data_IF_222253121392
#
_entry.id   IF_222253121392
#
_cell.length_a   1.000
_cell.length_b   1.000
_cell.length_c   1.000
_cell.angle_alpha   90.00
_cell.angle_beta   90.00
_cell.angle_gamma   90.00
#
_symmetry.space_group_name_H-M   'P 1'
#
loop_
_entity.id
_entity.type
_entity.pdbx_description
1 polymer ?
#
# COMPACT_ATOMS: atom_id res chain seq x y z
N UNK A 1 -86.67 26.74 -41.13
CA UNK A 1 -85.18 25.74 -40.23
C UNK A 1 -84.13 24.88 -40.98
N UNK A 2 -82.97 25.75 -40.49
CA UNK A 2 -81.66 24.86 -41.53
C UNK A 2 -81.36 23.73 -40.93
N UNK A 3 -80.67 22.75 -41.80
CA UNK A 3 -80.38 21.36 -41.06
C UNK A 3 -78.72 21.55 -41.16
N UNK A 4 -78.29 21.14 -39.25
CA UNK A 4 -77.27 21.04 -39.03
C UNK A 4 -76.48 20.02 -39.59
N UNK A 5 -75.68 19.39 -39.91
CA UNK A 5 -74.59 18.54 -40.78
C UNK A 5 -73.65 18.81 -39.55
N UNK A 6 -73.67 17.32 -38.65
CA UNK A 6 -72.44 17.13 -37.82
C UNK A 6 -71.98 16.25 -38.56
N UNK A 7 -70.54 17.07 -38.61
CA UNK A 7 -69.20 16.24 -39.56
C UNK A 7 -68.49 15.16 -38.27
N UNK A 8 -68.62 14.14 -38.10
CA UNK A 8 -68.09 13.14 -36.99
C UNK A 8 -66.36 12.66 -37.77
N UNK A 9 -65.51 13.37 -37.27
CA UNK A 9 -64.27 13.22 -37.57
C UNK A 9 -64.14 12.05 -36.79
N UNK A 10 -63.51 11.12 -37.47
CA UNK A 10 -63.05 9.97 -37.42
C UNK A 10 -61.37 10.01 -37.15
N UNK A 11 -61.14 10.38 -36.11
CA UNK A 11 -59.65 10.28 -35.66
C UNK A 11 -59.17 8.53 -35.23
N UNK A 12 -58.22 8.27 -36.28
CA UNK A 12 -57.76 7.33 -36.55
C UNK A 12 -56.45 7.25 -36.41
N UNK A 13 -56.50 7.33 -34.78
CA UNK A 13 -55.15 7.04 -34.27
C UNK A 13 -54.15 5.77 -34.95
N UNK A 14 -52.84 6.43 -35.58
CA UNK A 14 -51.96 5.43 -36.47
C UNK A 14 -51.12 5.57 -35.03
N UNK A 15 -50.45 4.01 -34.50
CA UNK A 15 -49.93 3.73 -33.69
C UNK A 15 -48.80 2.88 -34.20
N UNK A 16 -47.94 3.89 -34.50
CA UNK A 16 -46.56 3.69 -35.20
C UNK A 16 -45.91 2.97 -33.95
N UNK A 17 -46.02 1.77 -34.13
CA UNK A 17 -45.17 0.99 -33.35
C UNK A 17 -43.54 0.74 -33.81
N UNK A 18 -42.62 0.17 -33.10
CA UNK A 18 -41.01 0.66 -33.24
C UNK A 18 -41.33 -1.03 -33.88
N UNK A 19 -40.54 -1.19 -35.15
CA UNK A 19 -40.03 -2.44 -35.35
C UNK A 19 -38.42 -2.86 -35.55
N UNK A 20 -37.61 -4.00 -35.23
CA UNK A 20 -36.42 -4.05 -35.13
C UNK A 20 -36.28 -5.49 -35.76
N UNK A 21 -35.86 -5.56 -37.27
CA UNK A 21 -35.79 -6.81 -37.53
C UNK A 21 -33.89 -7.01 -38.14
N UNK A 22 -33.44 -8.64 -37.67
CA UNK A 22 -31.82 -8.33 -38.91
C UNK A 22 -32.18 -9.58 -39.76
N UNK A 23 -31.25 -9.83 -40.45
CA UNK A 23 -31.18 -11.24 -41.12
C UNK A 23 -29.87 -11.14 -41.60
N UNK A 24 -29.03 -12.10 -41.06
CA UNK A 24 -27.62 -12.11 -40.99
C UNK A 24 -27.03 -13.59 -41.57
N UNK A 25 -26.21 -13.94 -42.26
CA UNK A 25 -25.40 -15.12 -42.24
C UNK A 25 -24.36 -15.39 -41.52
N UNK A 26 -24.70 -16.31 -40.79
CA UNK A 26 -23.34 -17.06 -39.00
C UNK A 26 -22.87 -18.39 -39.67
N UNK A 27 -21.28 -17.89 -40.16
CA UNK A 27 -20.83 -19.29 -40.35
C UNK A 27 -20.33 -20.00 -38.93
N UNK A 28 -20.12 -21.36 -38.54
CA UNK A 28 -19.91 -21.70 -37.36
C UNK A 28 -18.77 -22.89 -37.73
N UNK A 29 -17.58 -22.95 -36.89
CA UNK A 29 -17.23 -24.16 -37.30
C UNK A 29 -17.95 -25.23 -36.66
N UNK A 30 -16.95 -26.49 -36.49
CA UNK A 30 -17.43 -28.09 -36.02
C UNK A 30 -17.09 -27.37 -34.21
N UNK A 31 -17.83 -27.64 -33.33
CA UNK A 31 -18.06 -27.26 -31.94
C UNK A 31 -18.21 -25.63 -31.80
N UNK A 32 -18.12 -24.78 -33.12
CA UNK A 32 -18.10 -23.62 -32.16
C UNK A 32 -19.51 -23.33 -31.63
N UNK A 33 -19.91 -22.24 -30.75
CA UNK A 33 -20.72 -21.18 -30.63
C UNK A 33 -20.97 -20.13 -30.79
N UNK A 34 -22.10 -19.25 -31.05
CA UNK A 34 -21.91 -18.34 -31.67
C UNK A 34 -23.23 -17.50 -30.68
N UNK A 35 -23.08 -16.11 -29.93
CA UNK A 35 -24.20 -15.63 -29.53
C UNK A 35 -24.67 -14.54 -30.46
N UNK A 36 -26.06 -14.06 -30.51
CA UNK A 36 -26.33 -13.38 -30.81
C UNK A 36 -27.72 -12.64 -29.88
N UNK A 37 -27.57 -11.07 -29.72
CA UNK A 37 -28.02 -10.28 -28.40
C UNK A 37 -29.28 -9.61 -29.18
N UNK A 38 -30.41 -10.09 -28.60
CA UNK A 38 -31.67 -9.16 -29.33
C UNK A 38 -32.36 -8.52 -28.04
N UNK A 39 -32.09 -7.07 -28.03
CA UNK A 39 -33.07 -6.45 -26.79
C UNK A 39 -34.63 -6.35 -27.64
N UNK A 40 -35.41 -6.63 -26.37
CA UNK A 40 -36.68 -6.26 -26.40
C UNK A 40 -37.40 -5.76 -25.38
N UNK A 41 -38.54 -4.82 -25.19
CA UNK A 41 -39.02 -4.85 -23.96
C UNK A 41 -39.94 -6.02 -23.41
N UNK A 42 -40.45 -5.85 -22.63
CA UNK A 42 -41.60 -7.34 -21.76
C UNK A 42 -42.97 -6.84 -22.45
N UNK A 43 -43.47 -8.39 -22.97
CA UNK A 43 -44.68 -8.32 -24.07
C UNK A 43 -43.98 -7.71 -25.30
N UNK A 44 -42.82 -7.76 -25.36
CA UNK A 44 -42.92 -7.84 -27.13
C UNK A 44 -42.92 -9.13 -27.76
N UNK A 45 -42.90 -9.05 -28.93
CA UNK A 45 -42.90 -10.37 -29.66
C UNK A 45 -41.75 -10.70 -30.65
N UNK A 46 -41.01 -11.39 -30.37
CA UNK A 46 -39.49 -11.94 -31.00
C UNK A 46 -40.13 -12.81 -32.20
N UNK A 47 -40.08 -13.21 -33.18
CA UNK A 47 -40.10 -14.21 -34.16
C UNK A 47 -38.78 -14.06 -34.28
N UNK A 48 -38.20 -15.91 -34.48
CA UNK A 48 -37.14 -16.28 -34.66
C UNK A 48 -36.96 -16.77 -35.76
N UNK A 49 -36.18 -17.03 -36.73
CA UNK A 49 -36.11 -18.32 -37.55
C UNK A 49 -34.77 -18.53 -37.82
N UNK A 50 -34.14 -20.02 -37.82
CA UNK A 50 -32.76 -20.20 -38.22
C UNK A 50 -32.99 -21.36 -39.01
N UNK A 51 -32.40 -21.29 -40.27
CA UNK A 51 -32.20 -22.03 -41.70
C UNK A 51 -30.92 -22.66 -41.89
N UNK A 52 -30.38 -23.32 -41.98
CA UNK A 52 -29.41 -23.77 -42.76
C UNK A 52 -29.55 -23.40 -44.35
N UNK A 53 -28.37 -22.60 -44.59
CA UNK A 53 -28.39 -21.86 -45.29
C UNK A 53 -27.73 -22.24 -46.88
N UNK A 54 -26.47 -23.07 -46.59
CA UNK A 54 -25.58 -23.77 -47.73
C UNK A 54 -25.34 -25.49 -47.66
N UNK A 55 -25.00 -25.60 -46.10
CA UNK A 55 -24.48 -26.76 -45.76
C UNK A 55 -25.83 -28.00 -45.83
N UNK A 56 -26.57 -28.48 -46.97
CA UNK A 56 -27.36 -29.55 -46.96
C UNK A 56 -27.35 -30.58 -46.01
N UNK A 57 -26.40 -30.98 -45.29
CA UNK A 57 -25.85 -32.28 -44.35
C UNK A 57 -25.82 -31.60 -42.75
N UNK A 58 -25.56 -30.67 -42.92
CA UNK A 58 -26.31 -30.39 -41.14
C UNK A 58 -27.07 -30.97 -40.63
N UNK A 59 -27.21 -31.59 -39.73
CA UNK A 59 -28.13 -32.62 -38.93
C UNK A 59 -28.23 -32.43 -37.34
N UNK A 60 -27.33 -32.22 -36.58
CA UNK A 60 -26.98 -32.46 -35.29
C UNK A 60 -26.53 -30.83 -34.82
N UNK A 61 -28.01 -29.61 -34.85
CA UNK A 61 -27.63 -28.56 -34.43
C UNK A 61 -28.40 -27.81 -32.76
N UNK A 62 -27.71 -27.50 -32.02
CA UNK A 62 -28.86 -26.84 -30.91
C UNK A 62 -28.64 -25.45 -31.01
N UNK A 63 -30.13 -24.92 -30.28
CA UNK A 63 -30.59 -23.59 -30.52
C UNK A 63 -31.10 -23.18 -29.21
N UNK A 64 -30.32 -22.73 -28.20
CA UNK A 64 -30.85 -22.20 -26.65
C UNK A 64 -31.10 -20.65 -26.88
N UNK A 65 -32.49 -19.82 -26.49
CA UNK A 65 -32.73 -18.61 -26.52
C UNK A 65 -32.88 -18.87 -24.92
N UNK A 66 -31.94 -17.58 -24.47
CA UNK A 66 -31.90 -17.06 -22.68
C UNK A 66 -32.45 -15.94 -22.59
N UNK A 67 -33.24 -15.36 -21.96
CA UNK A 67 -33.40 -13.84 -20.95
C UNK A 67 -32.00 -14.10 -20.46
N UNK A 68 -31.31 -13.17 -20.59
CA UNK A 68 -29.98 -12.38 -20.10
C UNK A 68 -30.02 -12.58 -18.87
N UNK A 69 -28.83 -12.58 -18.21
CA UNK A 69 -27.85 -13.65 -18.24
C UNK A 69 -28.10 -15.18 -18.57
N UNK A 70 -29.25 -15.88 -17.49
CA UNK A 70 -29.11 -17.31 -17.48
C UNK A 70 -30.00 -17.45 -17.25
N UNK A 71 -31.22 -17.29 -17.91
CA UNK A 71 -32.26 -18.19 -17.59
C UNK A 71 -32.91 -18.71 -18.99
N UNK A 72 -33.26 -19.91 -19.31
CA UNK A 72 -33.06 -20.50 -20.12
C UNK A 72 -34.81 -20.66 -20.77
N UNK A 73 -35.53 -20.11 -21.95
CA UNK A 73 -36.88 -20.09 -22.47
C UNK A 73 -36.83 -20.74 -23.13
N UNK A 74 -35.69 -21.10 -24.26
CA UNK A 74 -36.16 -22.06 -25.37
C UNK A 74 -34.65 -22.99 -25.63
N UNK A 75 -35.28 -24.36 -25.55
CA UNK A 75 -34.34 -25.11 -26.10
C UNK A 75 -34.79 -26.73 -26.99
N UNK A 76 -33.79 -26.23 -27.95
CA UNK A 76 -34.16 -26.96 -29.38
C UNK A 76 -32.66 -27.54 -30.06
N UNK A 77 -32.87 -29.26 -29.44
CA UNK A 77 -31.33 -29.32 -29.77
C UNK A 77 -31.65 -30.71 -30.82
N UNK A 78 -30.52 -31.24 -31.80
CA UNK A 78 -30.44 -32.00 -32.71
C UNK A 78 -31.68 -31.31 -33.98
N UNK A 79 -31.56 -30.67 -33.80
CA UNK A 79 -32.73 -29.66 -35.14
C UNK A 79 -31.89 -28.95 -36.25
N UNK A 80 -32.43 -29.01 -37.56
CA UNK A 80 -31.84 -28.50 -38.79
C UNK A 80 -31.86 -27.07 -38.75
N UNK A 81 -33.66 -27.14 -38.30
CA UNK A 81 -33.73 -25.33 -38.15
C UNK A 81 -35.20 -25.11 -36.84
N UNK A 82 -35.43 -23.79 -36.71
CA UNK A 82 -36.03 -23.35 -35.75
C UNK A 82 -37.01 -21.93 -36.52
N UNK A 83 -37.78 -22.28 -35.76
CA UNK A 83 -39.04 -21.50 -36.41
C UNK A 83 -40.25 -21.40 -35.04
N UNK A 84 -40.07 -20.22 -34.58
CA UNK A 84 -40.91 -19.88 -33.17
C UNK A 84 -41.05 -18.16 -33.00
N UNK A 85 -42.07 -18.01 -32.52
CA UNK A 85 -42.50 -16.99 -32.16
C UNK A 85 -42.54 -16.83 -30.51
N UNK A 86 -41.69 -15.64 -29.82
CA UNK A 86 -41.85 -15.81 -28.57
C UNK A 86 -42.24 -14.62 -27.68
N UNK A 87 -42.84 -14.21 -26.91
CA UNK A 87 -43.16 -12.93 -26.08
C UNK A 87 -42.77 -12.77 -24.73
N UNK A 88 -41.89 -11.59 -24.63
CA UNK A 88 -40.85 -11.05 -24.05
C UNK A 88 -42.07 -10.92 -22.38
N UNK A 89 -41.43 -11.61 -21.68
CA UNK A 89 -41.63 -11.39 -19.73
C UNK A 89 -41.59 -10.17 -19.58
N UNK A 90 -39.98 -9.97 -20.17
CA UNK A 90 -39.94 -8.41 -18.83
C UNK A 90 -38.63 -7.86 -20.07
N UNK A 91 -38.40 -6.50 -19.56
CA UNK A 91 -37.58 -5.40 -20.41
C UNK A 91 -35.86 -6.07 -20.20
N UNK A 92 -35.52 -6.56 -21.37
CA UNK A 92 -34.33 -7.06 -21.31
C UNK A 92 -33.42 -7.60 -22.58
N UNK A 93 -32.60 -8.18 -22.80
CA UNK A 93 -31.50 -8.83 -23.79
C UNK A 93 -32.17 -9.93 -23.78
N UNK A 94 -32.23 -10.67 -24.64
CA UNK A 94 -32.41 -12.05 -25.14
C UNK A 94 -31.46 -12.59 -26.08
N UNK A 95 -30.70 -13.86 -25.18
CA UNK A 95 -29.36 -14.63 -25.84
C UNK A 95 -29.94 -15.80 -26.66
N UNK A 96 -29.42 -15.27 -28.31
CA UNK A 96 -29.62 -16.69 -29.04
C UNK A 96 -28.54 -17.26 -28.80
N UNK A 97 -28.17 -18.35 -28.78
CA UNK A 97 -26.64 -19.10 -29.01
C UNK A 97 -26.95 -20.25 -29.82
N UNK A 98 -26.30 -20.59 -30.79
CA UNK A 98 -26.06 -21.23 -31.92
C UNK A 98 -24.68 -22.03 -31.99
N UNK A 99 -25.45 -23.28 -31.87
CA UNK A 99 -24.62 -24.52 -31.55
C UNK A 99 -24.33 -25.62 -32.55
N UNK A 100 -22.60 -25.34 -33.28
CA UNK A 100 -23.11 -26.17 -34.34
C UNK A 100 -22.28 -27.66 -34.04
N UNK A 101 -22.48 -28.85 -33.76
CA UNK A 101 -22.74 -30.38 -32.92
C UNK A 101 -21.67 -30.99 -34.58
N UNK A 102 -21.95 -30.72 -35.37
CA UNK A 102 -21.33 -31.55 -36.45
C UNK A 102 -20.05 -31.44 -36.75
N UNK A 103 -19.52 -32.64 -37.84
CA UNK A 103 -18.00 -32.48 -38.00
C UNK A 103 -17.36 -31.56 -38.34
N UNK A 104 -18.60 -30.91 -39.21
CA UNK A 104 -18.53 -29.75 -40.46
C UNK A 104 -18.54 -28.51 -40.37
N UNK A 105 -18.66 -27.28 -40.72
CA UNK A 105 -19.03 -26.01 -40.38
C UNK A 105 -19.79 -26.03 -40.98
N UNK A 106 -20.98 -25.15 -40.50
CA UNK A 106 -22.41 -24.76 -40.96
C UNK A 106 -22.70 -23.80 -41.07
N UNK A 107 -23.60 -22.91 -42.21
CA UNK A 107 -23.73 -21.57 -42.64
C UNK A 107 -25.14 -21.70 -41.89
N UNK A 108 -25.35 -20.73 -41.24
CA UNK A 108 -26.55 -20.33 -40.83
C UNK A 108 -27.22 -19.16 -41.47
N UNK A 109 -28.73 -18.80 -41.75
CA UNK A 109 -29.61 -17.53 -41.70
C UNK A 109 -30.32 -17.66 -40.82
N UNK A 110 -29.69 -16.49 -40.25
CA UNK A 110 -30.54 -16.42 -38.50
C UNK A 110 -31.26 -14.78 -39.17
N UNK A 111 -32.48 -15.16 -38.94
CA UNK A 111 -33.21 -13.88 -39.17
C UNK A 111 -34.06 -13.71 -37.64
N UNK A 112 -34.08 -12.39 -36.95
CA UNK A 112 -35.28 -11.93 -36.08
C UNK A 112 -35.72 -11.45 -36.27
N UNK A 113 -36.99 -10.74 -35.90
CA UNK A 113 -38.10 -9.96 -36.15
C UNK A 113 -38.67 -9.42 -34.58
N UNK A 114 -38.62 -8.39 -33.98
CA UNK A 114 -38.82 -7.64 -32.79
C UNK A 114 -40.16 -7.05 -33.04
N UNK A 115 -41.36 -7.24 -32.45
CA UNK A 115 -42.61 -6.31 -32.49
C UNK A 115 -42.42 -5.75 -31.11
N UNK A 116 -42.42 -4.39 -31.20
CA UNK A 116 -42.83 -3.40 -29.78
C UNK A 116 -44.01 -3.28 -29.70
N UNK A 117 -44.10 -3.48 -28.22
CA UNK A 117 -45.19 -2.52 -27.94
C UNK A 117 -44.86 -0.73 -27.59
N UNK A 118 -43.88 -0.81 -27.79
CA UNK A 118 -43.59 0.44 -27.44
C UNK A 118 -42.99 1.27 -28.74
N UNK A 119 -42.99 2.85 -28.78
CA UNK A 119 -42.43 3.68 -30.02
C UNK A 119 -40.79 3.80 -30.39
N UNK A 120 -39.97 3.36 -29.09
CA UNK A 120 -38.71 3.77 -29.11
C UNK A 120 -38.17 2.56 -29.20
N UNK A 121 -37.62 2.03 -30.31
CA UNK A 121 -36.34 0.97 -30.08
C UNK A 121 -35.74 1.07 -29.46
N UNK A 122 -35.83 -0.73 -28.63
CA UNK A 122 -34.82 -0.82 -27.49
C UNK A 122 -33.58 -1.17 -28.08
N UNK A 123 -32.21 -1.01 -27.16
CA UNK A 123 -31.12 -0.92 -27.27
C UNK A 123 -30.30 -1.78 -26.67
N UNK A 124 -28.40 -1.96 -26.86
CA UNK A 124 -27.71 -2.69 -26.22
C UNK A 124 -26.70 -1.84 -25.81
N UNK A 125 -26.56 -1.18 -24.40
CA UNK A 125 -25.01 -0.78 -24.20
C UNK A 125 -23.73 -1.92 -24.09
N UNK A 126 -22.78 -1.27 -23.72
CA UNK A 126 -21.92 -2.04 -23.44
C UNK A 126 -21.02 -1.23 -21.95
N UNK A 127 -21.23 -2.27 -20.98
CA UNK A 127 -20.03 -1.51 -19.82
C UNK A 127 -18.97 -2.33 -19.57
N UNK A 128 -17.96 -1.48 -19.58
CA UNK A 128 -16.39 -2.26 -19.42
C UNK A 128 -16.54 -2.63 -17.53
N UNK A 129 -16.24 -4.25 -17.39
CA UNK A 129 -16.20 -4.91 -16.39
C UNK A 129 -14.71 -5.34 -16.13
N UNK A 130 -14.26 -5.23 -15.04
CA UNK A 130 -12.79 -5.31 -14.89
C UNK A 130 -12.73 -6.26 -13.41
N UNK A 131 -11.95 -7.38 -13.38
CA UNK A 131 -11.69 -8.46 -13.00
C UNK A 131 -10.36 -8.31 -11.94
N UNK A 132 -10.00 -8.91 -11.00
CA UNK A 132 -9.22 -9.01 -10.66
C UNK A 132 -8.60 -10.16 -9.68
N UNK A 133 -8.06 -11.06 -10.63
CA UNK A 133 -7.32 -11.92 -9.96
C UNK A 133 -5.81 -12.47 -9.48
N UNK A 134 -5.86 -12.92 -8.35
CA UNK A 134 -4.09 -13.15 -8.13
C UNK A 134 -3.28 -13.88 -9.27
N UNK A 135 -2.29 -13.69 -9.68
CA UNK A 135 -1.51 -14.70 -10.15
C UNK A 135 -0.42 -15.26 -9.12
N UNK A 136 0.82 -15.87 -9.89
CA UNK A 136 1.38 -16.82 -8.98
C UNK A 136 2.45 -15.86 -8.03
N UNK A 137 2.85 -16.20 -7.29
CA UNK A 137 3.97 -16.03 -5.87
C UNK A 137 5.05 -15.23 -7.18
N UNK A 138 5.63 -14.22 -6.93
CA UNK A 138 6.53 -13.84 -7.27
C UNK A 138 7.73 -13.44 -6.43
N UNK A 139 8.89 -13.26 -6.30
CA UNK A 139 9.90 -12.98 -5.41
C UNK A 139 9.86 -11.33 -6.25
N UNK A 140 9.77 -10.23 -5.06
CA UNK A 140 10.02 -8.74 -5.67
C UNK A 140 11.08 -8.23 -4.62
N UNK A 141 12.08 -7.59 -4.88
CA UNK A 141 12.99 -6.48 -4.11
C UNK A 141 12.43 -5.63 -3.31
N UNK A 142 12.38 -5.61 -2.10
CA UNK A 142 11.09 -4.51 -1.46
C UNK A 142 12.58 -4.38 -0.59
N UNK A 143 12.53 -2.37 -0.36
CA UNK A 143 13.33 -1.73 0.30
C UNK A 143 12.49 -1.58 1.67
N UNK A 144 13.38 -2.59 3.02
CA UNK A 144 12.77 -2.40 3.78
C UNK A 144 13.85 -1.47 5.00
N UNK A 145 12.96 -0.75 5.73
CA UNK A 145 13.61 0.05 6.60
C UNK A 145 14.00 -0.57 8.02
N UNK A 146 15.61 -0.54 8.24
CA UNK A 146 16.60 -1.51 9.56
C UNK A 146 16.50 -0.43 10.15
N UNK A 147 16.62 -0.31 11.92
CA UNK A 147 17.70 -0.05 12.74
C UNK A 147 18.57 -0.75 12.98
N UNK A 148 20.19 0.44 13.38
CA UNK A 148 21.16 -0.31 13.43
C UNK A 148 21.83 0.84 15.04
N UNK A 149 22.82 -0.04 15.02
CA UNK A 149 23.44 0.82 16.61
C UNK A 149 24.83 0.97 15.96
N UNK A 150 25.49 2.04 16.14
CA UNK A 150 26.91 2.45 15.84
C UNK A 150 27.50 3.43 17.24
N UNK A 151 28.81 2.65 17.66
CA UNK A 151 29.44 3.25 18.83
C UNK A 151 29.98 4.27 17.91
N UNK A 152 29.90 5.44 18.50
CA UNK A 152 30.90 7.03 18.23
C UNK A 152 32.41 6.99 18.92
N UNK A 153 31.99 6.93 19.57
CA UNK A 153 33.10 7.78 20.50
C UNK A 153 33.04 6.21 22.10
N UNK A 154 34.60 5.86 22.43
CA UNK A 154 34.44 4.96 23.82
C UNK A 154 35.94 5.55 24.53
N UNK A 155 36.03 6.41 24.81
CA UNK A 155 37.63 6.78 25.85
C UNK A 155 37.34 6.96 27.25
N UNK A 156 38.18 7.32 27.61
CA UNK A 156 38.62 8.06 29.28
C UNK A 156 39.26 9.10 29.20
N UNK A 157 38.85 10.13 30.32
CA UNK A 157 39.74 11.13 30.32
C UNK A 157 39.99 11.75 32.01
N UNK A 158 41.00 12.63 32.08
CA UNK A 158 41.24 12.33 33.40
C UNK A 158 40.91 14.30 33.25
N UNK A 159 40.65 14.96 34.69
CA UNK A 159 39.57 16.32 34.61
C UNK A 159 40.78 16.92 35.79
N UNK A 160 41.34 17.61 35.95
CA UNK A 160 41.79 18.36 36.97
C UNK A 160 40.70 18.69 38.41
N UNK A 161 40.99 19.08 39.44
CA UNK A 161 40.36 20.15 40.08
C UNK A 161 40.44 21.28 39.83
N UNK A 162 39.02 21.88 40.43
CA UNK A 162 39.27 23.51 39.78
C UNK A 162 40.31 24.41 40.29
N UNK A 163 40.82 23.98 42.02
CA UNK A 163 42.10 24.94 42.05
C UNK A 163 43.29 24.22 41.45
N UNK A 164 43.16 23.50 41.39
CA UNK A 164 44.32 22.85 40.55
C UNK A 164 44.73 23.37 38.99
N UNK A 165 43.96 23.50 38.43
CA UNK A 165 43.70 23.82 37.12
C UNK A 165 43.54 25.45 37.23
N UNK A 166 43.52 26.26 38.36
CA UNK A 166 43.52 27.68 38.06
C UNK A 166 44.73 27.69 38.52
N UNK A 167 45.90 26.98 39.63
CA UNK A 167 47.29 27.06 40.43
C UNK A 167 48.20 26.56 39.12
N UNK A 168 47.96 25.55 38.52
CA UNK A 168 49.08 24.52 37.73
C UNK A 168 49.15 24.33 36.57
N UNK A 169 48.06 24.58 35.67
CA UNK A 169 47.84 25.33 34.53
C UNK A 169 47.04 23.85 33.82
N UNK A 170 46.45 23.08 34.88
CA UNK A 170 45.57 21.90 34.47
C UNK A 170 44.35 22.07 33.55
N UNK A 171 43.45 21.37 32.81
CA UNK A 171 41.89 21.36 32.84
C UNK A 171 41.52 20.92 33.33
N UNK A 172 40.04 21.36 33.74
CA UNK A 172 38.96 21.00 34.58
C UNK A 172 37.66 21.20 33.77
N UNK A 173 37.59 21.33 32.36
CA UNK A 173 36.69 21.00 31.80
C UNK A 173 37.68 20.76 30.04
N UNK A 174 36.68 20.04 29.24
CA UNK A 174 37.00 19.44 27.97
C UNK A 174 35.54 19.34 27.36
N UNK A 175 35.65 19.56 26.05
CA UNK A 175 34.70 18.95 25.24
C UNK A 175 34.95 18.01 23.75
N UNK A 176 33.96 17.39 23.52
CA UNK A 176 33.62 16.29 23.03
C UNK A 176 32.91 16.29 21.83
N UNK A 177 33.10 16.12 20.42
CA UNK A 177 32.62 17.20 19.15
C UNK A 177 31.92 15.58 18.87
N UNK A 178 30.86 15.31 18.93
CA UNK A 178 29.54 14.21 18.81
C UNK A 178 29.73 14.26 17.03
N UNK A 179 30.34 13.55 16.44
CA UNK A 179 30.09 13.25 15.21
C UNK A 179 29.09 11.80 14.40
N UNK A 180 27.98 12.65 14.61
CA UNK A 180 26.59 11.49 14.37
C UNK A 180 26.60 10.96 12.66
N UNK A 181 26.77 9.69 12.93
CA UNK A 181 26.77 9.26 11.08
C UNK A 181 25.39 9.81 10.35
N UNK A 182 25.82 9.77 8.79
CA UNK A 182 23.81 9.73 8.41
C UNK A 182 23.18 9.29 8.72
N UNK A 183 21.97 9.59 8.82
CA UNK A 183 20.46 8.63 9.10
C UNK A 183 20.51 8.47 10.34
N UNK A 184 21.10 8.90 11.44
CA UNK A 184 20.99 9.07 12.43
C UNK A 184 19.74 9.72 13.31
N UNK A 185 18.70 8.47 14.30
CA UNK A 185 17.53 9.20 14.57
C UNK A 185 17.30 9.77 15.91
N UNK A 186 18.24 9.20 16.86
CA UNK A 186 18.62 8.87 17.88
C UNK A 186 19.68 8.63 18.45
N UNK A 187 20.48 9.37 19.36
CA UNK A 187 21.79 9.01 19.76
C UNK A 187 22.11 8.81 21.43
N UNK A 188 23.03 7.97 22.35
CA UNK A 188 22.83 7.75 23.36
C UNK A 188 24.12 8.03 24.19
N UNK A 189 24.47 8.31 25.23
CA UNK A 189 25.87 8.63 26.00
C UNK A 189 25.59 8.16 26.90
N UNK A 190 26.48 6.97 27.57
CA UNK A 190 26.60 6.47 29.11
C UNK A 190 27.72 7.27 29.13
N UNK A 191 28.10 7.65 30.70
CA UNK A 191 29.35 8.06 31.04
C UNK A 191 29.24 7.92 33.05
N UNK A 192 30.72 7.63 33.26
CA UNK A 192 30.81 6.95 34.40
C UNK A 192 32.37 7.97 35.09
N UNK A 193 32.18 8.81 36.57
CA UNK A 193 33.33 9.40 36.85
C UNK A 193 33.55 8.85 38.62
N UNK A 194 34.91 8.65 38.69
CA UNK A 194 35.76 8.24 40.00
C UNK A 194 36.87 8.71 40.36
N UNK A 195 37.75 8.84 41.28
CA UNK A 195 38.91 8.99 41.18
C UNK A 195 40.00 8.46 40.90
N UNK A 196 39.83 7.12 41.49
CA UNK A 196 40.35 6.07 40.81
C UNK A 196 40.22 5.33 39.45
N UNK A 197 41.68 5.61 38.77
CA UNK A 197 41.57 5.12 37.11
C UNK A 197 41.15 3.83 36.95
N UNK A 198 41.36 2.66 37.90
CA UNK A 198 41.57 1.50 37.65
C UNK A 198 39.75 1.47 38.16
N UNK A 199 38.97 1.70 38.52
CA UNK A 199 37.41 2.04 38.49
C UNK A 199 36.97 2.20 36.94
N UNK A 200 37.44 3.14 36.66
CA UNK A 200 37.26 3.99 35.47
C UNK A 200 37.26 2.88 34.20
N UNK A 201 38.33 2.29 34.64
CA UNK A 201 39.40 1.60 32.83
C UNK A 201 38.24 0.40 33.01
N UNK A 202 37.80 -0.58 34.24
CA UNK A 202 37.52 -1.41 35.07
C UNK A 202 35.37 -1.38 34.29
N UNK A 203 35.49 0.04 34.65
CA UNK A 203 33.88 0.50 34.14
C UNK A 203 33.67 0.62 32.51
N UNK A 204 34.60 1.07 31.99
CA UNK A 204 35.03 1.40 30.48
C UNK A 204 34.85 0.14 29.60
N UNK A 205 35.60 -0.88 30.28
CA UNK A 205 35.53 -2.39 29.49
C UNK A 205 34.14 -3.14 29.61
N UNK A 206 33.30 -2.72 30.87
CA UNK A 206 32.31 -2.94 31.02
C UNK A 206 30.90 -2.45 30.37
N UNK A 207 31.41 -1.38 29.78
CA UNK A 207 30.05 -0.65 28.85
C UNK A 207 29.50 -1.52 27.89
N UNK A 208 28.31 -1.87 27.42
CA UNK A 208 27.71 -3.13 26.97
C UNK A 208 26.48 -2.41 26.59
N UNK A 209 26.01 -0.80 26.27
CA UNK A 209 25.11 0.04 25.48
C UNK A 209 25.09 -0.39 24.07
N UNK A 210 25.73 -0.43 23.56
CA UNK A 210 25.23 -0.74 22.21
C UNK A 210 24.61 -2.04 21.82
N UNK A 211 25.54 -2.95 22.53
CA UNK A 211 24.71 -4.70 22.41
C UNK A 211 23.14 -4.42 23.06
N UNK A 212 23.61 -3.64 23.92
CA UNK A 212 21.66 -3.53 24.62
C UNK A 212 20.61 -2.93 23.64
N UNK A 213 21.37 -1.63 23.38
CA UNK A 213 19.98 -0.84 22.03
C UNK A 213 20.39 -2.35 21.05
N UNK A 214 20.99 -2.48 20.46
CA UNK A 214 20.86 -3.82 19.67
C UNK A 214 19.55 -4.70 19.78
N UNK A 215 19.72 -5.35 21.09
CA UNK A 215 19.23 -6.64 21.43
C UNK A 215 17.40 -5.25 21.48
N UNK A 216 17.87 -4.37 21.86
CA UNK A 216 15.69 -3.55 22.64
C UNK A 216 15.59 -3.79 20.86
N UNK A 217 16.57 -3.16 20.02
CA UNK A 217 16.11 -3.23 18.22
C UNK A 217 15.64 -4.32 17.81
N UNK A 218 15.92 -5.61 18.51
CA UNK A 218 15.80 -6.33 17.75
C UNK A 218 14.82 -7.12 18.14
N UNK A 219 13.93 -7.27 19.43
CA UNK A 219 12.73 -7.42 20.35
C UNK A 219 11.65 -6.48 20.24
N UNK A 220 11.73 -5.82 19.20
CA UNK A 220 10.93 -5.00 18.62
C UNK A 220 9.92 -3.93 20.02
N UNK A 221 11.00 -3.92 20.99
CA UNK A 221 10.33 -3.16 22.48
C UNK A 221 10.61 -1.87 22.03
N UNK A 222 9.70 -0.98 22.19
CA UNK A 222 9.89 0.56 22.53
C UNK A 222 11.10 0.89 23.29
N UNK A 223 12.13 1.66 22.39
CA UNK A 223 13.63 1.47 22.74
C UNK A 223 13.97 2.48 24.34
N UNK A 224 12.75 3.68 23.71
CA UNK A 224 12.40 4.23 25.22
C UNK A 224 12.18 3.85 26.57
N UNK A 225 10.97 2.52 26.25
CA UNK A 225 10.50 1.89 27.78
C UNK A 225 12.30 1.04 28.19
N UNK A 226 12.77 0.78 27.17
CA UNK A 226 13.85 -0.68 27.26
C UNK A 226 15.33 0.41 28.30
N UNK A 227 15.28 1.26 27.28
CA UNK A 227 16.68 2.73 27.79
C UNK A 227 16.46 2.60 29.27
N UNK A 228 14.96 2.91 29.64
CA UNK A 228 14.70 3.56 30.80
C UNK A 228 14.96 2.42 32.55
N UNK A 229 15.13 1.15 31.74
CA UNK A 229 15.56 -0.07 32.63
C UNK A 229 16.97 -0.18 32.94
N UNK A 230 17.32 0.14 32.02
CA UNK A 230 18.68 -0.24 32.22
C UNK A 230 19.30 0.67 33.06
N UNK A 231 20.46 -0.13 33.96
CA UNK A 231 21.31 0.06 35.14
C UNK A 231 22.24 1.00 34.74
N UNK A 232 22.55 2.30 34.96
CA UNK A 232 23.99 3.32 34.86
C UNK A 232 25.32 2.32 35.23
N UNK A 233 26.20 2.61 34.44
CA UNK A 233 27.31 2.01 35.36
C UNK A 233 27.72 2.57 36.64
N UNK A 234 28.11 2.01 37.48
CA UNK A 234 28.79 2.15 38.62
C UNK A 234 29.50 3.68 38.98
N UNK A 235 29.88 4.46 39.64
CA UNK A 235 29.63 5.95 39.47
C UNK A 235 30.54 6.55 40.98
N UNK A 236 31.08 7.04 41.20
CA UNK A 236 32.33 7.28 42.65
C UNK A 236 31.94 8.68 42.78
N UNK A 237 32.32 9.55 41.87
CA UNK A 237 32.50 11.13 42.20
C UNK A 237 32.02 12.14 41.14
N UNK A 238 31.17 13.11 41.26
CA UNK A 238 30.09 13.77 40.50
C UNK A 238 30.82 14.73 39.41
N UNK A 239 30.27 14.57 37.99
CA UNK A 239 31.09 15.17 37.16
C UNK A 239 29.43 16.31 36.37
N UNK A 240 29.98 17.19 35.83
CA UNK A 240 28.88 17.74 35.17
C UNK A 240 28.88 17.82 34.00
N UNK A 241 28.29 17.25 32.56
CA UNK A 241 28.11 17.22 31.49
C UNK A 241 26.95 18.50 30.70
N UNK A 242 27.69 19.05 29.93
CA UNK A 242 26.44 20.00 29.27
C UNK A 242 26.98 19.70 27.79
N UNK A 243 25.11 19.36 27.14
CA UNK A 243 24.99 19.18 25.85
C UNK A 243 24.98 20.98 24.98
N UNK A 244 26.03 20.44 24.04
CA UNK A 244 26.13 22.42 23.19
C UNK A 244 25.57 22.47 21.90
N UNK A 245 24.63 22.65 21.58
CA UNK A 245 24.44 22.52 19.97
C UNK A 245 25.24 23.06 18.99
N UNK A 246 25.92 24.14 19.31
CA UNK A 246 26.99 24.78 18.13
C UNK A 246 28.40 25.00 18.97
N UNK A 247 29.03 25.26 17.80
CA UNK A 247 30.66 25.31 18.15
C UNK A 247 31.29 26.79 18.93
N UNK A 248 30.74 27.74 18.90
CA UNK A 248 30.67 28.84 19.52
C UNK A 248 30.45 29.05 20.78
N UNK A 249 29.37 28.00 20.91
CA UNK A 249 28.66 28.12 22.63
C UNK A 249 30.06 26.97 23.27
N UNK A 250 30.58 25.92 21.80
CA UNK A 250 31.61 25.40 22.82
C UNK A 250 32.84 25.98 22.76
N UNK A 251 33.04 26.51 22.52
CA UNK A 251 34.15 27.42 22.82
C UNK A 251 34.35 28.04 23.94
N UNK A 252 33.19 28.80 24.02
CA UNK A 252 32.99 29.59 25.19
C UNK A 252 32.73 28.93 26.24
N UNK A 253 32.68 27.71 26.32
CA UNK A 253 32.31 26.85 27.52
C UNK A 253 34.11 26.34 28.48
N UNK A 254 34.64 25.95 26.76
CA UNK A 254 36.27 25.22 27.12
C UNK A 254 36.83 27.01 27.82
N UNK A 255 36.59 28.18 27.49
CA UNK A 255 37.35 29.23 28.18
C UNK A 255 36.78 29.88 29.32
N UNK A 256 35.84 29.03 30.04
CA UNK A 256 34.61 29.69 30.96
C UNK A 256 34.17 30.91 30.96
N UNK A 257 33.64 31.19 29.76
CA UNK A 257 32.83 32.37 29.89
C UNK A 257 31.22 31.83 29.70
N UNK A 258 30.23 32.94 29.23
CA UNK A 258 29.30 32.68 29.13
C UNK A 258 28.92 31.97 28.24
N UNK A 259 27.74 30.97 28.25
CA UNK A 259 27.82 30.07 27.06
C UNK A 259 26.09 29.15 26.95
N UNK A 260 25.47 28.92 26.30
CA UNK A 260 24.12 28.16 26.25
C UNK A 260 24.63 26.85 26.21
N UNK A 261 23.45 25.93 26.76
CA UNK A 261 23.48 24.53 26.77
C UNK A 261 22.25 24.05 26.17
N UNK A 262 21.92 22.47 25.77
CA UNK A 262 20.40 22.03 25.98
C UNK A 262 20.48 21.54 27.45
N UNK A 263 19.00 21.24 28.09
CA UNK A 263 18.36 20.55 29.44
C UNK A 263 18.68 19.23 28.79
N UNK A 264 18.02 18.67 27.62
CA UNK A 264 17.76 17.36 27.08
C UNK A 264 18.32 16.55 27.43
N UNK A 265 19.90 16.71 26.89
CA UNK A 265 20.96 16.02 26.80
C UNK A 265 22.03 16.40 27.85
N UNK A 266 21.68 17.57 29.12
CA UNK A 266 22.93 18.36 29.76
C UNK A 266 22.01 16.91 31.40
N UNK A 267 23.55 16.51 32.03
CA UNK A 267 23.28 16.35 33.15
C UNK A 267 24.22 17.45 34.06
N UNK A 268 23.96 17.51 35.43
CA UNK A 268 24.99 18.35 36.30
C UNK A 268 25.06 17.38 37.86
N UNK A 269 25.45 17.64 38.21
CA UNK A 269 25.64 16.66 39.74
C UNK A 269 25.82 14.99 39.52
N UNK A 270 25.91 14.89 38.66
CA UNK A 270 25.75 13.35 38.39
C UNK A 270 27.25 12.03 38.61
N UNK A 271 27.12 10.97 38.67
CA UNK A 271 28.10 10.29 39.10
C UNK A 271 28.20 9.52 38.09
N UNK A 272 27.13 9.12 37.19
CA UNK A 272 27.28 8.48 35.93
C UNK A 272 25.64 8.09 35.87
N UNK A 273 25.49 7.89 34.70
CA UNK A 273 24.49 7.66 33.41
C UNK A 273 24.48 7.40 32.47
N UNK A 274 22.82 6.93 32.09
CA UNK A 274 22.76 6.68 30.66
C UNK A 274 21.81 8.12 29.94
N UNK A 275 22.33 8.68 29.01
CA UNK A 275 21.73 9.92 28.49
C UNK A 275 21.05 9.86 27.41
N UNK A 276 19.55 10.11 27.27
CA UNK A 276 19.23 9.88 25.41
C UNK A 276 19.31 11.35 25.61
N UNK A 277 19.56 11.37 23.85
CA UNK A 277 19.80 12.68 23.54
C UNK A 277 19.17 12.68 21.93
N UNK A 278 17.72 13.57 22.01
CA UNK A 278 16.80 13.26 20.18
C UNK A 278 17.72 14.33 19.36
N UNK A 279 17.54 14.36 18.47
CA UNK A 279 17.93 14.82 17.14
C UNK A 279 19.37 14.41 16.49
N UNK A 280 19.15 14.74 15.10
CA UNK A 280 20.82 14.31 14.80
C UNK A 280 21.68 15.59 14.11
N UNK A 281 21.45 16.60 14.84
CA UNK A 281 22.40 17.85 14.51
C UNK A 281 23.79 17.76 15.12
N UNK A 282 24.61 18.31 14.65
CA UNK A 282 26.28 18.36 15.19
C UNK A 282 26.19 18.67 16.33
N UNK A 283 26.68 18.46 17.28
CA UNK A 283 26.65 18.69 18.90
C UNK A 283 28.17 18.00 19.49
N UNK A 284 28.35 19.21 20.79
CA UNK A 284 29.40 19.00 22.10
C UNK A 284 28.77 18.24 22.92
N UNK A 285 29.72 17.67 23.72
CA UNK A 285 29.33 17.17 25.11
C UNK A 285 30.63 18.14 26.02
N UNK A 286 30.28 19.06 26.61
CA UNK A 286 30.98 19.77 27.76
C UNK A 286 31.50 18.94 29.06
N UNK A 287 32.39 18.70 29.25
CA UNK A 287 32.38 17.91 30.53
C UNK A 287 33.17 18.74 31.50
N UNK A 288 32.69 18.67 32.50
CA UNK A 288 33.47 19.63 33.66
C UNK A 288 33.84 18.88 34.86
N UNK A 289 34.77 18.77 36.06
CA UNK A 289 35.45 18.90 37.16
C UNK A 289 34.60 20.08 37.95
N UNK A 290 33.50 19.58 39.21
CA UNK A 290 33.12 20.43 39.77
C UNK A 290 33.75 20.88 41.02
N UNK A 291 34.41 19.43 41.53
CA UNK A 291 35.43 19.31 42.32
C UNK A 291 36.57 20.24 42.49
N UNK A 292 36.84 21.16 43.46
CA UNK A 292 37.52 21.88 43.69
C UNK A 292 38.69 21.42 44.35
N UNK A 293 39.23 20.88 44.74
CA UNK A 293 40.16 19.53 45.56
C UNK A 293 40.93 18.35 44.29
N UNK A 294 39.96 17.85 44.09
CA UNK A 294 40.53 16.57 43.76
C UNK A 294 40.16 16.32 42.23
N UNK A 295 40.90 15.85 41.13
CA UNK A 295 40.78 15.41 40.03
C UNK A 295 40.02 13.96 39.52
N UNK A 296 39.61 13.95 38.47
CA UNK A 296 38.56 12.80 38.75
C UNK A 296 38.79 12.30 37.03
N UNK A 297 38.59 10.57 36.90
CA UNK A 297 38.51 10.01 35.81
C UNK A 297 37.39 10.23 35.13
N UNK A 298 37.09 9.93 33.88
CA UNK A 298 35.60 10.36 33.45
C UNK A 298 35.64 8.61 32.06
N UNK A 299 34.83 7.92 32.10
CA UNK A 299 34.58 6.97 31.04
C UNK A 299 33.43 7.49 29.86
N UNK A 300 33.78 7.13 28.98
CA UNK A 300 32.23 7.75 28.13
C UNK A 300 32.16 6.72 26.56
N UNK A 301 31.08 6.51 26.56
CA UNK A 301 30.47 5.93 25.05
C UNK A 301 29.14 6.55 25.11
N UNK A 302 29.65 6.60 23.61
CA UNK A 302 28.46 7.54 22.76
C UNK A 302 27.98 6.57 21.86
N UNK A 303 26.93 6.39 21.56
CA UNK A 303 26.26 5.30 20.55
C UNK A 303 25.27 6.43 19.87
N UNK A 304 24.94 6.09 18.52
CA UNK A 304 24.10 6.76 17.36
C UNK A 304 23.13 4.95 17.03
N UNK A 305 21.49 4.96 16.77
CA UNK A 305 20.98 4.37 16.67
C UNK A 305 20.73 5.05 14.93
N UNK A 306 20.82 4.35 14.11
CA UNK A 306 20.86 4.89 12.79
C UNK A 306 19.88 3.89 11.63
N UNK A 307 18.81 4.61 10.83
CA UNK A 307 17.75 4.07 9.81
C UNK A 307 19.21 3.26 8.56
N UNK A 308 18.93 2.54 7.94
CA UNK A 308 19.31 1.82 7.09
C UNK A 308 18.83 1.13 5.94
N UNK A 309 18.41 1.33 5.03
CA UNK A 309 17.43 0.49 3.76
C UNK A 309 18.38 -0.81 3.77
N UNK A 310 17.61 -1.82 3.58
CA UNK A 310 17.95 -3.42 3.14
C UNK A 310 16.94 -3.61 1.86
N UNK A 311 17.41 -4.06 1.16
CA UNK A 311 16.70 -5.08 -0.13
C UNK A 311 16.34 -6.55 0.47
N UNK A 312 15.20 -6.47 0.47
CA UNK A 312 14.68 -7.99 1.03
C UNK A 312 14.12 -8.53 0.08
N UNK A 313 14.14 -9.68 -0.34
CA UNK A 313 13.21 -10.59 -0.96
C UNK A 313 12.58 -10.71 -0.31
N UNK A 314 10.95 -10.31 -0.80
CA UNK A 314 9.61 -10.54 -0.33
C UNK A 314 8.53 -11.36 -1.88
N UNK A 315 7.77 -12.58 -1.14
CA UNK A 315 6.85 -13.16 -2.35
C UNK A 315 5.70 -12.03 -2.44
N UNK A 316 4.95 -12.33 -3.43
CA UNK A 316 3.82 -10.89 -3.50
C UNK A 316 3.44 -11.89 -4.32
N UNK A 317 1.88 -11.29 -4.67
CA UNK A 317 1.23 -11.36 -5.53
C UNK A 317 0.50 -10.38 -6.58
N UNK A 318 1.00 -10.61 -7.53
CA UNK A 318 0.57 -9.43 -8.69
C UNK A 318 -0.82 -9.65 -9.27
N UNK A 319 -1.65 -8.60 -8.87
CA UNK A 319 -3.01 -8.95 -9.53
C UNK A 319 -3.02 -8.95 -11.03
N UNK A 320 -3.62 -9.83 -11.56
CA UNK A 320 -3.60 -10.21 -12.98
C UNK A 320 -5.30 -9.18 -13.21
N UNK A 321 -5.06 -8.19 -13.77
CA UNK A 321 -6.82 -7.13 -14.37
C UNK A 321 -6.99 -7.68 -15.32
N UNK A 322 -8.32 -8.06 -15.82
CA UNK A 322 -8.82 -8.45 -16.90
C UNK A 322 -9.68 -7.64 -16.81
N UNK A 323 -10.15 -7.31 -18.46
CA UNK A 323 -10.93 -6.40 -18.86
C UNK A 323 -12.53 -6.98 -19.88
N UNK A 324 -13.70 -7.14 -19.77
CA UNK A 324 -14.46 -7.65 -20.67
C UNK A 324 -15.53 -6.45 -20.58
N UNK A 325 -16.41 -6.65 -21.67
CA UNK A 325 -17.83 -6.03 -21.77
C UNK A 325 -18.93 -6.89 -21.82
N UNK A 326 -20.06 -5.96 -21.14
CA UNK A 326 -20.74 -6.84 -20.37
C UNK A 326 -22.10 -5.80 -21.08
N UNK A 327 -22.64 -7.18 -21.73
CA UNK A 327 -24.26 -5.99 -22.17
C UNK A 327 -25.01 -5.90 -21.15
N UNK A 328 -25.72 -4.45 -21.72
CA UNK A 328 -26.78 -3.80 -20.83
C UNK A 328 -27.97 -3.50 -21.58
N UNK A 329 -29.26 -3.53 -20.94
CA UNK A 329 -30.13 -3.18 -21.73
C UNK A 329 -30.80 -1.32 -21.68
N UNK A 330 -30.90 -0.92 -22.93
CA UNK A 330 -30.97 0.23 -22.85
C UNK A 330 -32.51 0.83 -23.20
N UNK A 331 -33.39 1.16 -22.10
CA UNK A 331 -35.00 1.72 -22.30
C UNK A 331 -34.56 3.02 -23.69
#
# INVERSE_FOLDING_TARGET
MKPTFYLILFLTFINLQSQSSSNEIVSLAPNEEKEILIPAYGEDSIFLKVEVYKTKRAKNNSFFLYEYPNKLLLKTESAKDLDKNIVTANDGIYKLLLKNENSKSVDYKVIYDVKSTRKKKPQIGYKVQKDTTYGFETEQLVDKIKLETTTIQNEKFYLNSTSNAFLKGGKNRIIIPVNLPENTKEWYYVFSAAREENDIKNTLSSFNLASQLTKFIKDDASIQNAVSNLSPPPGANICDIYMINDEANAELFKVKEDYKSSLDGSRENFKSGIVKVTGANKSYLGIRNPDNLYGIHIAMEIIAIVEKTEQVKEKVNIPIITSYQVPYFIE
#
